data_IF_325913335224
#
_entry.id   IF_325913335224
#
_cell.length_a   1.000
_cell.length_b   1.000
_cell.length_c   1.000
_cell.angle_alpha   90.00
_cell.angle_beta   90.00
_cell.angle_gamma   90.00
#
_symmetry.space_group_name_H-M   'P 1'
#
loop_
_entity.id
_entity.type
_entity.pdbx_description
1 polymer ?
#
# COMPACT_ATOMS: atom_id res chain seq x y z
N UNK A 1 -4.60 -7.92 8.10
CA UNK A 1 -5.69 -7.92 8.81
C UNK A 1 -5.44 -7.03 10.67
N UNK A 2 -4.45 -6.90 11.55
CA UNK A 2 -3.91 -6.42 12.52
C UNK A 2 -4.04 -4.72 12.35
N UNK A 3 -3.09 -4.50 11.15
CA UNK A 3 -2.78 -3.26 11.33
C UNK A 3 -4.69 -2.38 10.60
N UNK A 4 -5.12 -3.44 9.79
CA UNK A 4 -6.02 -2.24 9.53
C UNK A 4 -7.20 -2.41 10.88
N UNK A 5 -7.34 -3.24 12.04
CA UNK A 5 -8.36 -2.79 12.93
C UNK A 5 -7.09 -1.80 13.73
N UNK A 6 -5.67 -1.98 14.26
CA UNK A 6 -5.53 -0.87 14.33
C UNK A 6 -5.43 0.41 14.24
N UNK A 7 -5.43 0.68 12.70
CA UNK A 7 -5.95 2.12 12.01
C UNK A 7 -7.32 2.69 12.25
N UNK A 8 -8.75 1.61 12.03
CA UNK A 8 -9.98 2.11 12.26
C UNK A 8 -9.93 2.12 13.49
N UNK A 9 -9.52 1.77 14.93
CA UNK A 9 -9.40 1.94 16.11
C UNK A 9 -8.95 3.01 16.48
N UNK A 10 -7.88 3.58 15.64
CA UNK A 10 -6.98 4.90 15.80
C UNK A 10 -7.94 6.10 15.40
N UNK A 11 -8.27 5.59 14.28
CA UNK A 11 -9.65 6.90 13.50
C UNK A 11 -10.75 6.88 14.61
N UNK A 12 -11.31 6.13 15.18
CA UNK A 12 -12.69 5.71 15.72
C UNK A 12 -12.15 6.26 17.25
N UNK A 13 -10.74 6.12 17.81
CA UNK A 13 -10.60 6.36 19.05
C UNK A 13 -10.11 7.66 19.70
N UNK A 14 -10.46 8.70 18.60
CA UNK A 14 -9.92 10.50 18.26
C UNK A 14 -11.19 10.92 19.41
N UNK A 15 -10.80 11.25 20.84
CA UNK A 15 -11.83 11.96 21.35
C UNK A 15 -11.84 13.28 20.91
N UNK A 16 -13.21 13.37 20.05
CA UNK A 16 -13.56 14.82 19.71
C UNK A 16 -13.92 15.62 20.55
N UNK A 17 -13.16 16.12 21.49
CA UNK A 17 -13.63 16.32 23.07
C UNK A 17 -13.24 17.58 22.77
N UNK A 18 -13.34 18.65 21.60
CA UNK A 18 -12.57 20.05 22.38
C UNK A 18 -12.66 20.53 20.87
N UNK A 19 -13.00 21.79 20.71
CA UNK A 19 -13.09 22.59 19.26
C UNK A 19 -11.81 22.06 18.23
N UNK A 20 -11.77 21.73 17.39
CA UNK A 20 -10.80 21.26 16.42
C UNK A 20 -10.10 22.41 16.46
N UNK A 21 -8.79 22.47 16.88
CA UNK A 21 -8.28 24.22 17.07
C UNK A 21 -7.71 24.45 16.12
N UNK A 22 -8.38 24.96 15.04
CA UNK A 22 -7.97 25.93 13.91
C UNK A 22 -6.67 27.42 14.62
N UNK A 23 -5.08 26.91 14.55
CA UNK A 23 -4.80 27.73 13.97
C UNK A 23 -3.76 27.46 15.43
N UNK A 24 -2.98 26.12 15.63
CA UNK A 24 -1.79 25.72 16.54
C UNK A 24 -1.06 25.18 15.84
N UNK A 25 0.18 25.92 15.19
CA UNK A 25 0.94 25.50 13.76
C UNK A 25 1.59 24.40 14.37
N UNK A 26 1.37 23.75 15.24
CA UNK A 26 2.96 22.56 15.88
C UNK A 26 1.95 21.13 16.75
N UNK A 27 0.64 20.87 16.96
CA UNK A 27 0.15 19.77 17.54
C UNK A 27 0.11 18.40 16.71
N UNK A 28 0.56 18.57 15.10
CA UNK A 28 0.71 17.43 14.71
C UNK A 28 2.13 17.27 13.45
N UNK A 29 3.10 18.24 13.67
CA UNK A 29 4.02 18.81 12.97
C UNK A 29 4.77 17.38 12.45
N UNK A 30 5.27 16.36 13.63
CA UNK A 30 5.86 15.53 13.40
C UNK A 30 4.80 14.71 12.46
N UNK A 31 3.77 14.83 12.68
CA UNK A 31 2.32 13.21 11.93
C UNK A 31 2.03 14.28 9.93
N UNK A 32 2.37 15.20 10.27
CA UNK A 32 2.11 15.56 8.72
C UNK A 32 4.25 15.46 7.85
N UNK A 33 4.69 15.77 8.85
CA UNK A 33 6.49 15.15 8.19
C UNK A 33 6.43 13.85 7.67
N UNK A 34 5.82 12.81 8.65
CA UNK A 34 5.96 11.60 8.17
C UNK A 34 4.68 11.56 7.07
N UNK A 35 3.51 12.22 6.98
CA UNK A 35 2.45 12.01 5.88
C UNK A 35 3.51 12.50 4.77
N UNK A 36 4.00 13.36 4.72
CA UNK A 36 4.64 13.70 3.62
C UNK A 36 5.73 13.06 2.70
N UNK A 37 6.47 11.99 3.49
CA UNK A 37 7.41 10.87 3.28
C UNK A 37 6.82 10.17 2.80
N UNK A 38 5.42 9.57 3.38
CA UNK A 38 4.66 8.44 2.79
C UNK A 38 3.89 8.64 1.30
N UNK A 39 3.84 10.20 1.65
CA UNK A 39 2.72 10.62 0.11
C UNK A 39 3.75 10.32 -1.20
N UNK A 40 5.35 11.18 -0.21
CA UNK A 40 6.58 10.63 -1.86
C UNK A 40 6.57 8.99 -2.02
N UNK A 41 6.44 8.21 -0.80
CA UNK A 41 6.71 6.59 -0.95
C UNK A 41 5.84 6.07 -1.47
N UNK A 42 4.27 6.36 -1.42
CA UNK A 42 3.36 5.66 -2.43
C UNK A 42 3.59 6.42 -3.55
N UNK A 43 3.85 7.55 -4.06
CA UNK A 43 4.24 7.85 -5.49
C UNK A 43 5.24 6.63 -6.13
N UNK A 44 6.56 6.89 -5.79
CA UNK A 44 7.14 6.10 -5.61
C UNK A 44 6.92 4.36 -6.32
N UNK A 45 6.31 4.31 -5.48
CA UNK A 45 5.78 2.62 -5.31
C UNK A 45 4.81 2.70 -6.71
N UNK A 46 3.74 3.25 -6.79
CA UNK A 46 2.90 3.66 -7.97
C UNK A 46 3.59 3.53 -9.16
N UNK A 47 4.54 4.68 -9.27
CA UNK A 47 5.20 4.99 -10.67
C UNK A 47 6.16 3.51 -11.06
N UNK A 48 6.92 2.60 -10.40
CA UNK A 48 7.42 1.17 -10.56
C UNK A 48 6.22 0.16 -10.64
N UNK A 49 4.84 0.33 -10.24
CA UNK A 49 3.61 -1.00 -10.43
C UNK A 49 3.84 -1.37 -11.70
N UNK A 50 3.69 -0.32 -12.88
CA UNK A 50 3.56 -0.24 -14.13
C UNK A 50 4.61 -1.48 -14.61
N UNK A 51 6.02 -1.14 -13.75
CA UNK A 51 7.47 -2.32 -14.24
C UNK A 51 7.40 -3.45 -13.82
N UNK A 52 6.45 -3.58 -12.53
CA UNK A 52 6.23 -4.57 -12.00
C UNK A 52 5.42 -5.62 -13.02
N UNK A 53 4.40 -5.13 -13.19
CA UNK A 53 3.02 -5.81 -14.06
C UNK A 53 3.67 -6.00 -15.44
N UNK A 54 4.42 -5.53 -15.65
CA UNK A 54 5.17 -5.81 -17.39
C UNK A 54 6.06 -6.99 -17.20
N UNK A 55 6.89 -7.15 -15.61
CA UNK A 55 7.82 -8.10 -15.52
C UNK A 55 7.06 -9.14 -15.87
N UNK A 56 6.34 -9.37 -14.95
CA UNK A 56 5.24 -10.55 -14.37
C UNK A 56 4.62 -10.82 -15.32
N UNK A 57 4.19 -10.37 -16.25
CA UNK A 57 3.54 -10.72 -17.77
C UNK A 57 4.72 -11.53 -18.98
N UNK A 58 5.76 -10.64 -18.84
CA UNK A 58 6.85 -11.31 -19.66
C UNK A 58 7.64 -12.75 -18.93
N UNK A 59 7.49 -12.40 -17.84
CA UNK A 59 7.82 -13.49 -16.83
C UNK A 59 6.58 -15.20 -17.81
N UNK A 60 5.40 -14.89 -17.19
CA UNK A 60 4.52 -15.36 -17.66
C UNK A 60 4.36 -16.02 -18.79
N UNK A 61 4.69 -15.10 -19.72
CA UNK A 61 4.71 -15.54 -21.47
C UNK A 61 5.82 -16.30 -21.80
N UNK A 62 6.60 -15.68 -20.80
CA UNK A 62 8.61 -16.47 -20.59
C UNK A 62 8.46 -18.23 -20.39
N UNK A 63 7.69 -18.54 -19.33
CA UNK A 63 7.26 -19.50 -19.06
C UNK A 63 6.00 -20.30 -19.62
N UNK A 64 5.44 -19.88 -20.40
CA UNK A 64 4.50 -20.62 -21.31
C UNK A 64 4.82 -20.53 -22.10
N UNK A 65 5.97 -20.38 -23.46
CA UNK A 65 6.32 -20.65 -24.18
C UNK A 65 7.27 -21.18 -23.79
N UNK A 66 8.33 -21.86 -22.46
CA UNK A 66 9.06 -22.63 -22.56
C UNK A 66 8.44 -24.29 -21.95
N UNK A 67 7.31 -24.13 -21.67
CA UNK A 67 6.43 -25.05 -21.43
C UNK A 67 5.54 -25.44 -22.65
N UNK A 68 5.37 -24.64 -24.02
CA UNK A 68 4.67 -25.01 -25.13
C UNK A 68 5.84 -25.52 -26.05
N UNK A 69 7.17 -25.51 -26.11
CA UNK A 69 8.75 -25.48 -26.48
C UNK A 69 8.84 -26.70 -26.05
N UNK A 70 8.17 -27.85 -24.95
CA UNK A 70 8.91 -28.77 -24.15
C UNK A 70 10.18 -28.69 -23.57
N UNK A 71 10.39 -27.68 -23.44
CA UNK A 71 11.44 -27.07 -22.78
C UNK A 71 11.80 -27.94 -21.53
N UNK A 72 10.61 -27.87 -20.54
CA UNK A 72 11.41 -29.11 -19.59
C UNK A 72 10.94 -30.54 -19.37
N UNK A 73 10.67 -30.83 -20.81
CA UNK A 73 10.33 -32.44 -20.56
C UNK A 73 11.82 -32.98 -20.45
N UNK A 74 11.61 -33.69 -19.28
CA UNK A 74 12.66 -35.18 -19.39
C UNK A 74 13.83 -34.40 -18.23
N UNK A 75 13.44 -33.85 -18.30
CA UNK A 75 14.65 -32.66 -17.30
C UNK A 75 14.72 -33.41 -15.83
N UNK A 76 15.77 -33.00 -15.04
CA UNK A 76 15.59 -34.15 -13.50
C UNK A 76 15.85 -32.34 -12.78
N UNK A 77 15.70 -32.93 -11.72
CA UNK A 77 15.32 -31.25 -10.87
C UNK A 77 16.58 -30.29 -11.01
N UNK A 78 17.44 -30.51 -10.75
CA UNK A 78 18.60 -29.61 -11.17
C UNK A 78 18.02 -28.74 -12.36
N UNK A 79 18.56 -29.26 -13.74
CA UNK A 79 17.85 -28.89 -14.62
C UNK A 79 16.67 -27.86 -14.79
N UNK A 80 16.00 -28.65 -14.34
CA UNK A 80 14.59 -28.04 -14.27
C UNK A 80 14.59 -26.45 -13.44
N UNK A 81 15.16 -26.72 -11.67
CA UNK A 81 15.45 -25.44 -11.41
C UNK A 81 16.47 -24.57 -11.82
N UNK A 82 17.23 -24.86 -12.73
CA UNK A 82 18.33 -23.85 -13.47
C UNK A 82 17.74 -23.16 -14.23
N UNK A 83 16.46 -23.94 -15.34
CA UNK A 83 15.91 -23.37 -16.17
C UNK A 83 14.66 -22.31 -15.53
N UNK A 84 14.58 -22.96 -14.57
CA UNK A 84 13.48 -22.52 -13.95
C UNK A 84 13.79 -20.46 -13.29
N UNK A 85 15.15 -20.60 -12.51
CA UNK A 85 16.19 -19.70 -12.22
C UNK A 85 16.16 -18.23 -13.27
N UNK A 86 16.58 -19.39 -14.48
CA UNK A 86 16.93 -17.90 -15.63
C UNK A 86 15.49 -17.61 -16.12
N UNK A 87 14.44 -18.27 -16.04
CA UNK A 87 13.44 -17.31 -16.75
C UNK A 87 12.73 -16.76 -15.79
N UNK A 88 12.84 -16.80 -14.20
CA UNK A 88 12.03 -15.82 -13.21
C UNK A 88 13.16 -14.73 -12.65
N UNK A 89 14.60 -14.87 -12.99
CA UNK A 89 15.50 -14.08 -12.74
C UNK A 89 14.84 -12.74 -13.06
N UNK A 90 14.60 -11.80 -14.22
CA UNK A 90 14.62 -10.59 -14.65
C UNK A 90 13.18 -10.31 -13.86
N UNK A 91 12.25 -11.31 -13.58
CA UNK A 91 11.11 -10.99 -12.39
C UNK A 91 11.48 -10.61 -11.12
N UNK A 92 12.17 -11.84 -10.73
CA UNK A 92 12.84 -11.35 -9.42
C UNK A 92 13.35 -9.77 -9.02
N UNK A 93 13.82 -9.02 -9.86
CA UNK A 93 14.70 -8.02 -9.78
C UNK A 93 12.97 -6.90 -9.45
N UNK A 94 12.35 -6.89 -10.47
CA UNK A 94 11.74 -6.14 -9.76
C UNK A 94 10.22 -6.41 -9.04
N UNK A 95 10.39 -7.85 -8.67
CA UNK A 95 9.61 -7.96 -7.65
C UNK A 95 10.17 -7.78 -6.40
N UNK A 96 11.55 -7.83 -5.97
CA UNK A 96 12.47 -7.15 -5.13
C UNK A 96 11.96 -5.71 -4.72
N UNK A 97 12.21 -5.12 -5.99
CA UNK A 97 11.89 -3.72 -6.12
C UNK A 97 10.30 -3.17 -5.76
N UNK A 98 9.36 -4.08 -5.56
CA UNK A 98 8.35 -3.91 -5.35
C UNK A 98 7.76 -3.87 -4.07
N UNK A 99 8.44 -5.10 -3.51
CA UNK A 99 8.73 -5.52 -1.68
C UNK A 99 9.34 -4.29 -1.64
N UNK A 100 10.73 -3.97 -1.96
CA UNK A 100 11.41 -2.40 -1.14
C UNK A 100 10.19 -1.39 -0.71
N UNK A 101 9.61 -1.10 -2.09
CA UNK A 101 8.83 -0.04 -1.82
C UNK A 101 7.81 0.25 -1.57
N UNK A 102 7.18 -1.48 -1.36
CA UNK A 102 5.99 -1.92 -0.46
C UNK A 102 6.37 -1.77 0.90
N UNK A 103 7.38 -1.89 1.59
CA UNK A 103 7.83 -2.16 3.12
C UNK A 103 8.46 -0.94 3.50
N UNK A 104 8.67 0.14 2.56
CA UNK A 104 9.18 1.98 2.35
C UNK A 104 7.62 2.23 2.84
N UNK A 105 6.71 1.80 2.23
CA UNK A 105 5.31 2.48 2.59
C UNK A 105 4.58 1.98 4.14
N UNK A 106 4.87 0.39 4.16
CA UNK A 106 4.60 0.21 5.63
C UNK A 106 5.38 0.56 6.54
N UNK A 107 6.66 0.82 6.34
CA UNK A 107 7.90 0.93 7.74
C UNK A 107 6.79 2.12 8.48
N UNK A 108 6.81 3.66 7.63
CA UNK A 108 6.04 4.67 7.67
C UNK A 108 5.00 5.20 8.07
N UNK A 109 4.08 4.22 7.58
CA UNK A 109 2.16 3.60 8.19
C UNK A 109 2.59 3.18 9.62
N UNK A 110 3.15 2.07 9.94
CA UNK A 110 3.59 2.04 11.46
C UNK A 110 3.84 3.06 12.26
N UNK A 111 4.93 3.91 12.21
CA UNK A 111 5.17 5.41 12.64
C UNK A 111 4.14 6.49 12.22
N UNK A 112 3.24 6.33 11.67
CA UNK A 112 1.90 6.98 11.75
C UNK A 112 0.90 6.83 12.59
N UNK A 113 1.06 5.25 12.51
CA UNK A 113 -0.69 4.75 13.57
C UNK A 113 0.10 4.80 15.05
N UNK A 114 1.42 4.53 15.18
CA UNK A 114 1.63 5.09 16.81
C UNK A 114 1.67 6.59 17.11
N UNK A 115 1.16 7.48 16.65
CA UNK A 115 0.98 9.08 16.89
C UNK A 115 -0.93 8.70 16.83
N UNK A 116 -0.94 9.45 18.04
CA UNK A 116 -2.38 9.88 17.77
C UNK A 116 -2.45 11.65 17.90
N UNK A 117 -3.37 11.18 16.42
CA UNK A 117 -3.77 12.91 15.89
C UNK A 117 -4.54 13.89 16.41
N UNK A 118 -4.33 15.37 16.26
CA UNK A 118 -4.88 16.22 17.09
C UNK A 118 -5.54 17.04 16.40
N UNK A 119 -5.02 17.35 14.99
CA UNK A 119 -6.12 18.23 14.28
C UNK A 119 -6.66 17.35 13.07
N UNK A 120 -7.29 17.61 12.54
CA UNK A 120 -8.05 17.13 11.10
C UNK A 120 -6.99 16.64 10.48
N UNK A 121 -6.02 17.30 10.05
CA UNK A 121 -5.04 17.22 9.19
C UNK A 121 -4.17 15.62 9.18
N UNK A 122 -3.88 15.90 10.68
CA UNK A 122 -2.92 14.48 11.33
C UNK A 122 -4.13 13.66 11.30
N UNK A 123 -5.25 13.66 11.42
CA UNK A 123 -6.40 12.38 11.04
C UNK A 123 -6.42 12.28 9.45
N UNK A 124 -6.29 12.95 8.32
CA UNK A 124 -6.07 12.79 7.26
C UNK A 124 -4.76 12.26 6.64
N UNK A 125 -3.57 12.86 7.39
CA UNK A 125 -2.45 11.23 7.20
C UNK A 125 -3.19 10.12 7.47
N UNK A 126 -3.42 9.54 9.05
CA UNK A 126 -4.21 8.03 8.94
C UNK A 126 -4.56 7.58 8.26
N UNK A 127 -6.14 8.50 7.26
CA UNK A 127 -6.89 8.18 6.80
C UNK A 127 -6.05 7.90 5.42
N UNK A 128 -5.11 8.39 5.01
CA UNK A 128 -4.27 7.89 3.86
C UNK A 128 -3.59 6.96 3.81
N UNK A 129 -3.01 6.81 5.31
CA UNK A 129 -2.42 4.93 5.18
C UNK A 129 -3.52 4.79 5.26
N UNK A 130 -4.60 4.40 5.65
CA UNK A 130 -5.46 3.29 5.40
C UNK A 130 -5.92 3.33 4.33
N UNK A 131 -6.09 3.85 3.02
CA UNK A 131 -6.36 3.74 1.77
C UNK A 131 -5.83 2.97 1.49
N UNK A 132 -4.03 2.99 1.70
CA UNK A 132 -2.91 2.46 1.01
C UNK A 132 -3.23 1.00 1.06
N UNK A 133 -3.29 0.53 2.53
CA UNK A 133 -3.04 -0.56 2.85
C UNK A 133 -4.57 -1.18 2.99
N UNK A 134 -5.71 -0.58 2.73
CA UNK A 134 -6.51 -1.55 2.05
C UNK A 134 -7.04 -0.84 0.43
N UNK A 135 -6.06 -0.73 -0.12
CA UNK A 135 -6.03 -0.17 -1.66
C UNK A 135 -7.17 -1.12 -2.75
N UNK A 136 -6.99 -2.27 -2.06
CA UNK A 136 -8.04 -3.30 -2.72
C UNK A 136 -9.35 -2.99 -2.50
N UNK A 137 -9.65 -2.13 -1.45
CA UNK A 137 -11.21 -1.70 -1.36
C UNK A 137 -11.67 -0.47 -2.84
N UNK A 138 -10.53 0.56 -2.61
CA UNK A 138 -11.00 1.47 -3.68
C UNK A 138 -10.59 0.90 -5.29
N UNK A 139 -9.45 -0.36 -5.67
CA UNK A 139 -9.27 -0.51 -6.96
C UNK A 139 -10.05 -2.05 -7.38
N UNK A 140 -10.59 -2.41 -6.40
CA UNK A 140 -11.56 -3.50 -6.93
C UNK A 140 -13.10 -3.48 -6.13
N UNK A 141 -13.71 -2.55 -6.35
CA UNK A 141 -15.02 -2.07 -5.72
C UNK A 141 -16.17 -3.33 -6.01
N UNK A 142 -16.30 -3.82 -6.83
CA UNK A 142 -16.87 -5.53 -7.37
C UNK A 142 -16.81 -6.40 -6.36
N UNK A 143 -15.64 -6.35 -5.74
CA UNK A 143 -15.56 -7.66 -4.69
C UNK A 143 -15.23 -7.28 -2.94
N UNK A 144 -15.61 -5.99 -3.21
CA UNK A 144 -16.05 -5.50 -1.59
C UNK A 144 -16.71 -5.86 -0.43
N UNK A 145 -16.49 -6.36 0.16
CA UNK A 145 -17.01 -6.85 1.76
C UNK A 145 -18.10 -5.97 2.12
N UNK A 146 -18.97 -5.77 2.80
CA UNK A 146 -19.63 -4.79 3.84
C UNK A 146 -19.07 -3.94 4.96
N UNK A 147 -17.87 -4.39 5.02
CA UNK A 147 -16.96 -3.58 6.24
C UNK A 147 -15.87 -2.38 5.30
N UNK A 148 -16.29 -3.28 3.93
CA UNK A 148 -15.00 -2.01 3.44
C UNK A 148 -15.71 -1.28 2.62
N UNK A 149 -16.53 -1.02 2.39
CA UNK A 149 -17.99 0.11 2.03
C UNK A 149 -17.65 1.12 2.87
N UNK A 150 -18.36 0.41 4.14
CA UNK A 150 -17.90 1.70 5.43
C UNK A 150 -16.31 2.38 5.71
N UNK A 151 -15.40 1.81 5.28
CA UNK A 151 -14.12 2.29 4.97
C UNK A 151 -13.84 3.30 4.37
N UNK A 152 -14.43 2.94 3.29
CA UNK A 152 -14.06 3.41 2.11
C UNK A 152 -15.16 4.93 2.09
N UNK A 153 -16.85 4.73 2.75
CA UNK A 153 -17.19 5.78 3.25
C UNK A 153 -16.56 6.86 3.88
N UNK A 154 -15.99 6.06 5.19
CA UNK A 154 -14.92 7.39 6.27
C UNK A 154 -14.12 7.44 5.52
N UNK A 155 -13.32 7.10 5.04
CA UNK A 155 -11.66 7.65 4.57
C UNK A 155 -11.94 8.79 3.91
N UNK A 156 -13.08 8.89 2.46
CA UNK A 156 -13.01 9.70 1.61
C UNK A 156 -14.09 10.70 2.11
N UNK A 157 -14.63 10.90 3.36
CA UNK A 157 -15.28 11.48 4.31
C UNK A 157 -14.20 12.42 4.80
N UNK A 158 -13.78 11.68 5.43
CA UNK A 158 -12.28 12.38 6.29
C UNK A 158 -11.66 13.46 4.96
N UNK A 159 -10.94 12.80 4.04
CA UNK A 159 -10.27 13.41 2.97
C UNK A 159 -10.78 14.51 2.76
N UNK A 160 -11.99 14.32 1.84
CA UNK A 160 -13.02 15.38 1.36
C UNK A 160 -13.25 16.71 2.47
N UNK A 161 -13.29 16.89 3.77
CA UNK A 161 -13.64 17.56 4.86
C UNK A 161 -11.66 18.46 5.08
N UNK A 162 -10.97 17.39 5.52
CA UNK A 162 -9.69 17.81 5.22
C UNK A 162 -9.41 18.76 4.36
N UNK A 163 -9.94 18.64 3.06
CA UNK A 163 -9.72 19.35 1.75
C UNK A 163 -10.22 20.61 1.66
N UNK A 164 -11.09 20.91 2.43
CA UNK A 164 -11.58 22.54 2.66
C UNK A 164 -11.64 22.99 3.65
N UNK A 165 -10.72 22.69 4.66
CA UNK A 165 -10.46 23.17 5.94
C UNK A 165 -8.87 24.29 5.81
#
# INVERSE_FOLDING_TARGET
MQNRRAILTALIAVPLTGPLCAGQPHLDAALLDLGRRFDAAVAAHKAHVRAYFAADEAHTQALQAAKSAGRFKGLDAEAYAALHSQLIEPFNAALERDDELHDACGKLGEQIIAIQPKTLDGIAVLARVCQFESRQAWEAPKSREYDEDVLVALVDGILAVAATA
#
